data_IF_805149829747
#
_entry.id   IF_805149829747
#
_cell.length_a   1.000
_cell.length_b   1.000
_cell.length_c   1.000
_cell.angle_alpha   90.00
_cell.angle_beta   90.00
_cell.angle_gamma   90.00
#
_symmetry.space_group_name_H-M   'P 1'
#
loop_
_entity.id
_entity.type
_entity.pdbx_description
1 polymer ?
#
# COMPACT_ATOMS: atom_id res chain seq x y z
N UNK A 1 -9.42 12.96 -1.59
CA UNK A 1 -7.69 12.68 -0.87
C UNK A 1 -7.51 13.53 0.20
N UNK A 2 -7.49 12.42 1.63
CA UNK A 2 -7.83 13.18 2.99
C UNK A 2 -6.01 13.12 3.16
N UNK A 3 -5.35 12.50 3.23
CA UNK A 3 -3.86 12.43 3.46
C UNK A 3 -2.66 13.38 2.91
N UNK A 4 -3.29 13.65 1.68
CA UNK A 4 -2.65 14.68 1.16
C UNK A 4 -2.20 15.99 1.72
N UNK A 5 -1.07 16.16 1.17
CA UNK A 5 -0.20 17.77 1.51
C UNK A 5 -1.11 18.95 1.81
N UNK A 6 -1.51 19.05 0.90
CA UNK A 6 -2.70 20.64 0.90
C UNK A 6 -3.77 20.64 2.04
N UNK A 7 -3.74 19.34 2.65
CA UNK A 7 -5.09 19.06 3.49
C UNK A 7 -4.49 19.94 4.82
N UNK A 8 -5.75 20.75 5.52
CA UNK A 8 -6.10 21.25 6.81
C UNK A 8 -7.27 21.13 7.76
N UNK A 9 -6.84 20.67 8.61
CA UNK A 9 -7.71 20.20 9.99
C UNK A 9 -8.77 21.80 10.14
N UNK A 10 -9.99 21.92 9.67
CA UNK A 10 -10.91 23.19 10.34
C UNK A 10 -10.65 23.26 11.65
N UNK A 11 -9.82 22.81 12.37
CA UNK A 11 -10.51 22.92 13.66
C UNK A 11 -8.81 23.44 14.52
N UNK A 12 -7.89 23.66 14.08
CA UNK A 12 -6.67 23.65 14.34
C UNK A 12 -5.82 24.43 13.29
N UNK A 13 -4.62 25.02 14.02
CA UNK A 13 -3.70 25.77 13.04
C UNK A 13 -2.41 24.71 12.61
N UNK A 14 -2.56 23.14 12.75
CA UNK A 14 -1.49 22.43 12.52
C UNK A 14 -1.27 22.61 10.73
N UNK A 15 0.23 22.96 10.65
CA UNK A 15 0.73 22.12 9.35
C UNK A 15 0.39 21.24 8.67
N UNK A 16 0.24 20.20 7.63
CA UNK A 16 -0.06 19.28 6.78
C UNK A 16 0.54 18.17 7.46
N UNK A 17 1.99 18.23 7.60
CA UNK A 17 2.59 17.72 8.05
C UNK A 17 2.55 16.88 10.06
N UNK A 18 2.75 18.02 10.53
CA UNK A 18 1.75 17.76 12.07
C UNK A 18 0.74 17.41 11.89
N UNK A 19 -0.51 17.56 11.11
CA UNK A 19 -1.59 17.01 11.30
C UNK A 19 -1.84 15.79 10.55
N UNK A 20 -1.07 15.25 9.94
CA UNK A 20 -0.97 13.99 9.17
C UNK A 20 -1.21 12.96 9.76
N UNK A 21 -0.83 12.77 10.66
CA UNK A 21 -0.87 11.42 12.18
C UNK A 21 -2.27 11.40 12.38
N UNK A 22 -2.83 12.64 12.56
CA UNK A 22 -3.81 12.83 13.21
C UNK A 22 -5.48 12.30 12.03
N UNK A 23 -4.97 12.65 10.58
CA UNK A 23 -5.76 12.66 9.55
C UNK A 23 -5.75 11.19 9.17
N UNK A 24 -4.58 10.36 9.61
CA UNK A 24 -3.92 8.88 9.22
C UNK A 24 -5.06 8.33 10.60
N UNK A 25 -5.09 8.55 11.31
CA UNK A 25 -6.22 7.73 12.56
C UNK A 25 -7.48 7.52 11.87
N UNK A 26 -7.87 9.23 11.61
CA UNK A 26 -9.17 8.78 11.24
C UNK A 26 -9.63 8.44 9.81
N UNK A 27 -8.69 8.49 9.00
CA UNK A 27 -9.10 7.11 8.03
C UNK A 27 -8.84 6.04 8.32
N UNK A 28 -8.28 5.65 9.10
CA UNK A 28 -7.75 4.10 9.37
C UNK A 28 -9.07 4.08 10.47
N UNK A 29 -9.68 4.59 11.02
CA UNK A 29 -11.26 4.08 11.95
C UNK A 29 -12.07 4.34 11.27
N UNK A 30 -12.15 4.91 10.07
CA UNK A 30 -13.29 5.13 8.96
C UNK A 30 -13.26 3.85 8.08
N UNK A 31 -12.25 3.19 8.02
CA UNK A 31 -11.88 1.90 7.13
C UNK A 31 -12.73 0.97 7.90
N UNK A 32 -11.87 1.17 9.44
CA UNK A 32 -12.21 -0.05 10.42
C UNK A 32 -13.86 -0.08 10.44
N UNK A 33 -14.70 1.02 10.48
CA UNK A 33 -16.32 0.95 10.60
C UNK A 33 -16.59 0.52 9.33
N UNK A 34 -15.97 0.60 8.25
CA UNK A 34 -16.46 0.42 6.64
C UNK A 34 -16.54 -1.08 6.72
N UNK A 35 -15.57 -1.89 7.54
CA UNK A 35 -15.47 -3.04 7.66
C UNK A 35 -16.65 -3.81 8.53
N UNK A 36 -16.95 -3.08 9.43
CA UNK A 36 -17.83 -3.43 10.83
C UNK A 36 -19.10 -3.60 10.12
N UNK A 37 -19.46 -2.02 9.03
CA UNK A 37 -20.69 -2.02 8.82
C UNK A 37 -21.11 -3.16 7.69
N UNK A 38 -19.59 -3.43 7.00
CA UNK A 38 -19.88 -4.96 6.19
C UNK A 38 -20.35 -6.36 6.47
N UNK A 39 -19.59 -6.55 8.24
CA UNK A 39 -19.98 -8.02 8.43
C UNK A 39 -20.80 -7.54 9.18
N UNK A 40 -21.65 -6.70 9.71
CA UNK A 40 -23.15 -6.30 10.33
C UNK A 40 -24.11 -6.81 8.80
N UNK A 41 -23.95 -6.26 7.53
CA UNK A 41 -24.67 -6.56 7.32
C UNK A 41 -25.23 -8.19 6.69
N UNK A 42 -24.24 -9.02 7.24
CA UNK A 42 -24.20 -10.31 6.90
C UNK A 42 -23.70 -10.82 5.46
N UNK A 43 -23.16 -9.62 4.88
CA UNK A 43 -22.76 -9.59 3.57
C UNK A 43 -20.93 -10.61 3.25
N UNK A 44 -20.76 -10.86 2.26
CA UNK A 44 -19.46 -11.60 2.43
C UNK A 44 -18.46 -10.69 1.40
N UNK A 45 -17.58 -9.90 1.59
CA UNK A 45 -16.78 -9.03 0.83
C UNK A 45 -15.41 -9.43 0.78
N UNK A 46 -14.67 -8.93 -0.41
CA UNK A 46 -13.26 -8.71 -0.55
C UNK A 46 -12.88 -7.24 -0.56
N UNK A 47 -12.39 -6.71 1.00
CA UNK A 47 -12.33 -5.10 0.65
C UNK A 47 -10.53 -4.87 0.58
N UNK A 48 -10.31 -4.43 -0.89
CA UNK A 48 -8.83 -4.05 -1.21
C UNK A 48 -8.35 -2.64 -0.64
N UNK A 49 -7.09 -2.52 0.25
CA UNK A 49 -6.83 -1.25 0.69
C UNK A 49 -5.17 -1.05 -0.60
N UNK A 50 -5.42 -0.15 -1.04
CA UNK A 50 -3.88 0.08 -2.24
C UNK A 50 -3.86 1.78 -1.98
N UNK A 51 -2.57 2.12 -1.36
CA UNK A 51 -2.43 3.96 -1.36
C UNK A 51 -1.75 3.66 -2.82
N UNK A 52 -1.64 4.97 -3.41
CA UNK A 52 -1.28 5.10 -4.14
C UNK A 52 0.27 5.56 -4.44
N UNK A 53 0.95 6.50 -3.41
CA UNK A 53 1.93 6.19 -3.33
C UNK A 53 2.34 7.27 -1.47
N UNK A 54 3.79 6.67 -0.82
CA UNK A 54 3.97 7.84 0.26
C UNK A 54 4.06 9.09 0.27
N UNK A 55 3.61 9.64 1.46
CA UNK A 55 3.16 10.95 1.77
C UNK A 55 4.54 12.08 1.96
N UNK A 56 5.54 10.88 1.80
CA UNK A 56 6.75 11.83 1.96
C UNK A 56 6.98 13.02 2.80
N UNK A 57 6.83 12.19 4.09
CA UNK A 57 6.52 12.83 5.35
C UNK A 57 7.86 13.12 6.25
N UNK A 58 8.70 12.60 5.74
CA UNK A 58 10.11 12.80 6.03
C UNK A 58 10.92 12.89 4.76
N UNK A 59 11.67 13.92 4.64
CA UNK A 59 12.93 14.27 3.58
C UNK A 59 14.06 13.12 3.32
N UNK A 60 14.94 13.46 2.42
CA UNK A 60 15.84 11.95 2.08
C UNK A 60 17.12 13.34 1.85
N UNK A 61 18.18 12.48 1.39
CA UNK A 61 19.70 13.81 1.12
C UNK A 61 19.42 14.22 -0.34
N UNK A 62 18.39 13.89 -1.27
CA UNK A 62 18.04 14.34 -2.38
C UNK A 62 16.71 15.22 -2.81
N UNK A 63 15.78 15.19 -1.82
CA UNK A 63 14.80 16.16 -1.79
C UNK A 63 14.41 16.43 -0.23
N UNK A 64 13.86 17.23 -0.22
CA UNK A 64 12.88 17.76 1.24
C UNK A 64 11.56 17.31 1.46
N UNK A 65 11.33 17.34 2.60
CA UNK A 65 9.87 16.23 3.40
C UNK A 65 8.50 17.39 2.35
N UNK A 66 8.20 16.98 1.94
CA UNK A 66 6.73 16.76 1.04
C UNK A 66 6.86 16.83 -0.63
N UNK A 67 8.26 16.91 -0.98
CA UNK A 67 8.52 16.47 -2.41
C UNK A 67 8.45 15.34 -2.76
N UNK A 68 8.11 15.06 -3.83
CA UNK A 68 7.81 13.63 -4.76
C UNK A 68 8.36 13.43 -6.25
N UNK A 69 9.40 14.39 -6.47
CA UNK A 69 10.24 14.28 -7.52
C UNK A 69 10.69 13.22 -8.08
N UNK A 70 11.45 12.77 -6.92
CA UNK A 70 11.80 10.98 -7.08
C UNK A 70 11.14 10.13 -6.55
N UNK A 71 10.76 9.00 -6.88
CA UNK A 71 9.80 8.22 -6.70
C UNK A 71 10.61 6.58 -5.49
N UNK A 72 11.28 7.20 -4.58
CA UNK A 72 12.21 6.92 -3.66
C UNK A 72 11.85 5.43 -2.96
N UNK A 73 12.15 4.50 -2.33
CA UNK A 73 11.64 3.96 -2.00
C UNK A 73 10.70 4.38 -0.42
N UNK A 74 11.01 4.90 -0.15
CA UNK A 74 10.09 5.32 1.17
C UNK A 74 8.81 6.18 0.55
N UNK A 75 8.90 6.65 -0.66
CA UNK A 75 7.20 7.03 -1.42
C UNK A 75 6.65 5.49 -1.85
N UNK A 76 7.40 4.79 -2.63
CA UNK A 76 6.95 3.80 -3.55
C UNK A 76 6.75 2.18 -2.68
N UNK A 77 7.37 2.29 -1.86
CA UNK A 77 6.95 1.33 -0.99
C UNK A 77 6.01 1.42 -0.02
N UNK A 78 4.59 0.76 -0.20
CA UNK A 78 2.99 1.22 0.07
C UNK A 78 2.56 0.17 1.07
N UNK A 79 2.18 0.16 2.09
CA UNK A 79 0.67 -1.14 2.62
C UNK A 79 0.13 -1.16 1.90
N UNK A 80 0.24 -2.34 1.68
CA UNK A 80 -1.68 -2.80 0.80
C UNK A 80 -1.93 -4.22 1.77
N UNK A 81 -3.20 -3.93 1.49
CA UNK A 81 -4.19 -5.09 2.43
C UNK A 81 -5.20 -5.21 1.77
N UNK A 82 -5.43 -6.56 1.91
CA UNK A 82 -6.63 -7.35 1.72
C UNK A 82 -7.50 -8.14 2.37
N UNK A 83 -8.87 -7.71 2.83
CA UNK A 83 -9.44 -8.42 4.34
C UNK A 83 -10.72 -8.94 3.24
N UNK A 84 -10.61 -10.19 4.10
CA UNK A 84 -12.06 -11.03 3.70
C UNK A 84 -13.00 -10.70 4.74
N UNK A 85 -14.28 -10.66 4.69
CA UNK A 85 -15.45 -10.03 5.42
C UNK A 85 -16.20 -11.34 5.06
N UNK A 86 -16.92 -11.98 6.24
CA UNK A 86 -18.20 -12.92 6.28
C UNK A 86 -17.58 -14.38 6.40
N UNK A 87 -16.21 -14.60 6.60
CA UNK A 87 -15.55 -15.79 6.50
C UNK A 87 -16.03 -16.94 7.44
N UNK A 88 -16.56 -18.00 6.69
CA UNK A 88 -16.86 -19.14 7.68
C UNK A 88 -16.04 -19.27 8.86
N UNK A 89 -14.76 -19.64 8.50
CA UNK A 89 -13.61 -19.14 9.69
C UNK A 89 -13.04 -18.06 10.33
N UNK A 90 -13.50 -17.13 11.07
CA UNK A 90 -13.22 -15.75 11.43
C UNK A 90 -11.60 -15.74 11.94
N UNK A 91 -11.31 -16.61 12.27
CA UNK A 91 -9.57 -16.76 13.09
C UNK A 91 -8.80 -17.40 12.42
N UNK A 92 -8.49 -17.28 10.84
CA UNK A 92 -7.58 -17.29 10.50
C UNK A 92 -6.52 -16.25 10.49
N UNK A 93 -5.10 -16.69 10.77
CA UNK A 93 -4.33 -15.23 10.92
C UNK A 93 -4.05 -14.55 10.09
N UNK A 94 -3.61 -13.57 9.86
CA UNK A 94 -2.46 -12.35 9.07
C UNK A 94 -1.97 -13.18 7.87
N UNK A 95 -2.05 -13.21 7.04
CA UNK A 95 -1.32 -13.69 5.87
C UNK A 95 -0.21 -12.56 5.37
N UNK A 96 1.42 -12.54 5.41
CA UNK A 96 2.09 -11.46 5.63
C UNK A 96 2.78 -12.31 4.02
N UNK A 97 2.67 -10.84 3.02
CA UNK A 97 3.61 -11.73 1.81
C UNK A 97 4.45 -10.82 1.48
N UNK A 98 5.86 -10.86 1.82
CA UNK A 98 7.28 -10.15 1.89
C UNK A 98 8.20 -10.28 0.59
N UNK A 99 7.59 -11.15 -0.26
CA UNK A 99 8.49 -11.00 -1.93
C UNK A 99 7.70 -9.74 -2.18
N UNK A 100 8.74 -8.94 -3.53
CA UNK A 100 8.23 -8.09 -3.64
C UNK A 100 7.39 -8.18 -5.05
N UNK A 101 6.38 -7.13 -4.38
CA UNK A 101 5.02 -7.09 -5.05
C UNK A 101 4.39 -5.93 -5.48
N UNK A 102 3.86 -5.77 -6.72
CA UNK A 102 3.18 -4.85 -7.37
C UNK A 102 1.60 -4.95 -7.85
N UNK A 103 0.54 -5.08 -8.79
CA UNK A 103 -0.53 -4.83 -8.77
C UNK A 103 -0.90 -6.42 -9.45
N UNK A 104 -0.03 -6.68 -10.23
CA UNK A 104 0.41 -7.68 -10.69
C UNK A 104 0.06 -9.02 -9.74
N UNK A 105 0.84 -9.16 -8.45
CA UNK A 105 0.42 -9.70 -7.59
C UNK A 105 -0.61 -9.84 -6.87
N UNK A 106 -1.28 -8.58 -6.56
CA UNK A 106 -2.59 -8.38 -6.12
C UNK A 106 -3.59 -8.82 -7.27
N UNK A 107 -3.70 -8.80 -8.54
CA UNK A 107 -4.39 -9.08 -9.32
C UNK A 107 -4.37 -10.53 -9.30
N UNK A 108 -3.05 -11.23 -9.50
CA UNK A 108 -3.15 -12.78 -9.45
C UNK A 108 -4.22 -13.46 -7.61
N UNK A 109 -4.19 -12.69 -6.55
CA UNK A 109 -4.18 -13.30 -5.26
C UNK A 109 -6.03 -13.06 -5.66
N UNK A 110 -6.48 -11.61 -5.73
CA UNK A 110 -8.03 -11.66 -6.71
C UNK A 110 -8.48 -12.71 -7.28
N UNK A 111 -7.78 -13.37 -8.12
CA UNK A 111 -8.30 -14.00 -9.21
C UNK A 111 -7.81 -15.40 -8.44
N UNK A 112 -7.42 -15.81 -7.53
CA UNK A 112 -7.10 -16.81 -7.03
C UNK A 112 -8.58 -16.90 -6.07
N UNK A 113 -8.52 -16.23 -5.20
CA UNK A 113 -9.96 -15.46 -4.21
C UNK A 113 -11.52 -15.85 -5.25
N UNK A 114 -11.22 -15.35 -6.63
CA UNK A 114 -12.79 -16.04 -7.33
C UNK A 114 -12.37 -17.32 -7.71
N UNK A 115 -11.57 -18.03 -8.32
CA UNK A 115 -11.52 -19.20 -8.57
C UNK A 115 -11.46 -20.12 -7.91
N UNK A 116 -11.53 -19.90 -6.59
CA UNK A 116 -11.82 -20.53 -5.59
C UNK A 116 -12.47 -20.21 -4.19
N UNK A 117 -13.73 -20.51 -3.97
CA UNK A 117 -14.82 -19.52 -3.38
C UNK A 117 -13.85 -19.38 -1.68
N UNK A 118 -13.46 -18.32 -1.14
CA UNK A 118 -13.06 -18.60 -0.20
C UNK A 118 -14.61 -18.58 1.37
N UNK A 119 -15.31 -18.02 0.81
CA UNK A 119 -16.57 -18.53 1.75
C UNK A 119 -17.26 -19.65 1.64
N UNK A 120 -17.01 -20.61 1.10
CA UNK A 120 -16.94 -22.15 1.09
C UNK A 120 -17.20 -22.64 2.66
N UNK A 121 -17.39 -23.50 2.83
CA UNK A 121 -17.49 -24.18 4.08
C UNK A 121 -15.92 -25.17 4.24
N UNK A 122 -15.83 -25.67 3.14
CA UNK A 122 -14.18 -25.99 3.12
C UNK A 122 -13.16 -25.74 2.43
N UNK A 123 -13.20 -24.24 2.18
CA UNK A 123 -12.54 -23.38 1.50
C UNK A 123 -10.89 -23.50 1.98
N UNK A 124 -9.89 -23.91 1.65
CA UNK A 124 -8.73 -23.82 1.87
C UNK A 124 -8.41 -22.71 2.91
N UNK A 125 -6.70 -22.66 3.61
CA UNK A 125 -6.92 -21.82 4.06
C UNK A 125 -6.40 -20.73 3.65
N UNK A 126 -6.13 -19.00 3.97
CA UNK A 126 -6.42 -18.09 3.52
C UNK A 126 -4.47 -17.98 2.85
N UNK A 127 -3.94 -18.74 3.25
CA UNK A 127 -1.94 -19.31 2.76
C UNK A 127 -2.18 -19.42 1.58
N UNK A 128 -3.50 -20.89 1.41
CA UNK A 128 -3.14 -21.16 -0.26
C UNK A 128 -3.45 -20.04 -1.34
N UNK A 129 -4.12 -18.82 -0.66
CA UNK A 129 -4.56 -17.86 -2.76
C UNK A 129 -3.21 -17.26 -2.21
N UNK A 130 -2.40 -17.14 -1.53
CA UNK A 130 -1.43 -16.24 -1.42
C UNK A 130 -0.14 -16.79 -1.59
N UNK A 131 0.03 -18.04 -2.20
CA UNK A 131 1.38 -19.28 -3.02
C UNK A 131 1.67 -18.43 -4.13
N UNK A 132 2.88 -18.64 -4.21
CA UNK A 132 2.98 -18.46 -5.93
C UNK A 132 2.89 -16.97 -6.18
N UNK A 133 2.38 -16.06 -6.00
CA UNK A 133 2.14 -14.78 -6.06
C UNK A 133 3.33 -14.25 -7.46
N UNK A 134 2.76 -13.70 -8.86
CA UNK A 134 4.04 -12.59 -9.85
C UNK A 134 4.52 -12.22 -8.99
N UNK A 135 5.76 -11.65 -8.83
CA UNK A 135 6.68 -11.08 -7.99
C UNK A 135 7.20 -9.97 -9.14
N UNK A 136 7.35 -8.68 -8.46
CA UNK A 136 7.85 -7.59 -9.75
C UNK A 136 8.78 -6.80 -8.74
N UNK A 137 10.07 -6.59 -9.45
CA UNK A 137 10.95 -5.75 -8.55
C UNK A 137 10.86 -4.49 -8.46
N UNK A 138 11.38 -4.04 -7.88
CA UNK A 138 11.07 -2.34 -7.41
C UNK A 138 11.41 -1.34 -8.56
N UNK A 139 10.84 -0.82 -9.14
CA UNK A 139 10.68 0.40 -10.11
C UNK A 139 9.90 1.34 -9.74
N UNK A 140 10.22 2.96 -9.69
CA UNK A 140 9.39 3.84 -10.03
C UNK A 140 9.56 4.62 -11.04
N UNK A 141 8.70 5.21 -11.39
CA UNK A 141 8.88 6.16 -12.48
C UNK A 141 8.38 7.13 -12.50
N UNK A 142 8.36 8.37 -13.07
CA UNK A 142 7.29 9.43 -12.91
C UNK A 142 8.01 10.18 -14.27
N UNK A 143 7.46 11.31 -14.63
CA UNK A 143 7.72 11.67 -16.45
C UNK A 143 9.04 12.52 -16.25
N UNK A 144 10.29 12.20 -15.27
CA UNK A 144 11.65 12.59 -15.38
C UNK A 144 12.58 12.25 -14.61
N UNK A 145 12.04 11.09 -14.02
CA UNK A 145 13.07 10.58 -13.16
C UNK A 145 12.47 8.53 -13.10
N UNK A 146 13.54 7.71 -12.75
CA UNK A 146 13.05 6.15 -13.00
C UNK A 146 14.37 5.75 -11.36
N UNK A 147 13.81 5.31 -10.82
CA UNK A 147 14.41 4.64 -9.58
C UNK A 147 14.43 2.81 -9.60
N UNK A 148 15.56 2.18 -9.33
CA UNK A 148 15.26 0.69 -9.58
C UNK A 148 16.25 0.63 -8.02
N UNK A 149 15.96 -0.83 -7.75
CA UNK A 149 16.77 -1.52 -6.75
C UNK A 149 17.88 -2.07 -7.28
N UNK A 150 19.10 -1.44 -6.66
CA UNK A 150 20.30 -2.34 -6.85
C UNK A 150 20.91 -3.19 -5.80
N UNK A 151 21.58 -3.97 -5.55
CA UNK A 151 21.71 -4.61 -4.34
C UNK A 151 20.79 -4.49 -2.80
N UNK A 152 21.03 -4.26 -2.24
CA UNK A 152 21.13 -3.55 -0.94
C UNK A 152 20.33 -2.11 -0.78
N UNK A 153 20.49 -1.71 -1.46
CA UNK A 153 20.34 0.39 -2.11
C UNK A 153 19.53 0.27 -3.50
N UNK A 154 19.40 1.74 -4.13
CA UNK A 154 18.53 1.77 -5.21
C UNK A 154 19.47 2.81 -6.03
N UNK A 155 19.21 2.77 -7.29
CA UNK A 155 19.83 3.69 -8.35
C UNK A 155 18.63 4.78 -8.68
N UNK A 156 18.84 5.94 -9.49
CA UNK A 156 18.02 6.78 -9.96
C UNK A 156 18.54 7.27 -11.32
N UNK A 157 17.87 7.10 -11.87
CA UNK A 157 18.32 7.91 -13.34
C UNK A 157 17.53 9.57 -13.40
N UNK A 158 18.12 10.14 -13.69
CA UNK A 158 17.80 11.90 -13.74
C UNK A 158 17.02 12.03 -15.15
N UNK A 159 16.85 13.19 -14.65
CA UNK A 159 16.05 13.88 -16.03
C UNK A 159 17.33 13.73 -17.60
N UNK A 160 18.57 14.38 -16.97
CA UNK A 160 19.61 14.15 -17.68
C UNK A 160 19.95 12.37 -18.06
N UNK A 161 19.33 11.24 -17.99
CA UNK A 161 19.74 10.36 -18.44
C UNK A 161 20.71 9.83 -17.65
N UNK A 162 21.55 10.31 -16.56
CA UNK A 162 22.29 10.13 -15.63
C UNK A 162 21.99 8.77 -14.39
N UNK A 163 22.81 8.01 -14.24
CA UNK A 163 22.53 7.30 -13.30
C UNK A 163 23.31 7.64 -11.80
N UNK A 164 22.47 8.00 -10.58
CA UNK A 164 23.01 8.14 -9.69
C UNK A 164 22.70 6.78 -8.46
N UNK A 165 23.59 6.68 -7.24
CA UNK A 165 23.20 5.94 -6.67
C UNK A 165 22.37 6.95 -5.38
N UNK A 166 21.46 6.26 -4.91
CA UNK A 166 20.25 6.58 -3.96
C UNK A 166 20.87 6.31 -3.03
N UNK A 167 20.41 7.46 -1.93
CA UNK A 167 20.64 7.67 -0.65
C UNK A 167 19.00 7.17 0.46
N UNK A 168 19.83 5.93 1.65
CA UNK A 168 19.08 5.87 1.99
C UNK A 168 18.28 6.61 2.99
#
# INVERSE_FOLDING_TARGET
>A
MTLHDGNRMTDNRLSSLESYPLRLSRLLGDIDKVIEMVAQSGRRAVIVFVPEHGAALRGDANQIAGMREIPTPRIINVPVGVKLVGLPRPNERTVTIDAPSSYLGLSQLLSNLVAENPFAAQAPALASYASDLPQTQMVGENEATVTMREGNGYVVRTPDGVWIEGKP
#
